data_IF_154304740585
#
_entry.id   IF_154304740585
#
_cell.length_a   1.000
_cell.length_b   1.000
_cell.length_c   1.000
_cell.angle_alpha   90.00
_cell.angle_beta   90.00
_cell.angle_gamma   90.00
#
_symmetry.space_group_name_H-M   'P 1'
#
loop_
_entity.id
_entity.type
_entity.pdbx_description
1 polymer ?
#
# COMPACT_ATOMS: atom_id res chain seq x y z
N UNK A 1 -25.62 14.52 -3.44
CA UNK A 1 -24.72 14.68 -4.24
C UNK A 1 -23.38 13.15 -4.54
N UNK A 2 -23.33 12.84 -5.66
CA UNK A 2 -22.22 11.71 -5.96
C UNK A 2 -21.32 12.26 -5.82
N UNK A 3 -19.59 11.73 -5.49
CA UNK A 3 -18.83 12.42 -6.16
C UNK A 3 -18.52 11.93 -7.46
N UNK A 4 -18.41 11.95 -8.60
CA UNK A 4 -17.92 12.22 -9.97
C UNK A 4 -17.18 10.67 -10.32
N UNK A 5 -17.87 10.23 -10.57
CA UNK A 5 -17.24 8.57 -11.13
C UNK A 5 -15.97 9.03 -11.87
N UNK A 6 -14.49 8.24 -11.30
CA UNK A 6 -13.33 8.45 -11.77
C UNK A 6 -13.09 8.50 -13.60
N UNK A 7 -12.67 8.95 -14.19
CA UNK A 7 -12.62 8.75 -15.39
C UNK A 7 -11.57 7.80 -15.59
N UNK A 8 -11.94 6.93 -16.26
CA UNK A 8 -11.62 5.56 -16.19
C UNK A 8 -10.49 5.26 -17.70
N UNK A 9 -10.57 6.25 -18.27
CA UNK A 9 -10.05 6.70 -19.70
C UNK A 9 -8.52 7.70 -19.53
N UNK A 10 -7.97 7.83 -18.15
CA UNK A 10 -7.15 8.61 -17.91
C UNK A 10 -5.51 7.23 -18.17
N UNK A 11 -4.93 7.32 -18.82
CA UNK A 11 -3.83 7.08 -18.85
C UNK A 11 -2.70 7.18 -17.43
N UNK A 12 -1.95 6.13 -17.07
CA UNK A 12 -1.08 6.16 -15.86
C UNK A 12 -0.30 7.54 -15.62
N UNK A 13 0.05 7.79 -17.11
CA UNK A 13 0.62 9.69 -17.02
C UNK A 13 -0.19 10.75 -16.62
N UNK A 14 -1.52 10.57 -17.12
CA UNK A 14 -2.86 11.32 -16.45
C UNK A 14 -2.97 11.64 -15.28
N UNK A 15 -2.56 10.65 -14.63
CA UNK A 15 -3.44 10.38 -13.05
C UNK A 15 -4.27 8.63 -12.90
N UNK A 16 -4.16 8.19 -14.49
CA UNK A 16 -5.13 7.36 -14.26
C UNK A 16 -4.53 5.86 -13.84
N UNK A 17 -5.14 4.73 -13.66
CA UNK A 17 -4.85 3.73 -13.51
C UNK A 17 -4.01 3.37 -11.77
N UNK A 18 -3.32 2.00 -11.61
CA UNK A 18 -2.62 1.50 -10.42
C UNK A 18 -1.58 3.11 -10.26
N UNK A 19 -1.06 3.03 -9.31
CA UNK A 19 0.63 3.66 -8.65
C UNK A 19 1.11 2.33 -8.69
N UNK A 20 2.36 2.78 -9.53
CA UNK A 20 3.20 1.79 -9.62
C UNK A 20 4.63 1.46 -8.60
N UNK A 21 3.91 1.07 -7.53
CA UNK A 21 4.65 0.19 -6.45
C UNK A 21 5.43 -0.86 -6.47
N UNK A 22 6.87 -0.56 -5.99
CA UNK A 22 7.88 -1.55 -6.08
C UNK A 22 8.00 -1.83 -4.54
N UNK A 23 8.83 -3.00 -4.15
CA UNK A 23 9.38 -3.60 -2.92
C UNK A 23 10.83 -2.70 -2.73
N UNK A 24 10.61 -2.27 -1.32
CA UNK A 24 11.42 -1.20 -0.84
C UNK A 24 10.87 0.34 -1.29
N UNK A 25 9.94 0.59 -1.78
CA UNK A 25 9.52 1.68 -1.75
C UNK A 25 9.15 2.36 -0.46
N UNK A 26 9.81 4.17 0.07
CA UNK A 26 9.06 4.26 0.78
C UNK A 26 8.18 5.50 0.31
N UNK A 27 7.39 5.12 1.12
CA UNK A 27 5.88 6.05 1.37
C UNK A 27 5.58 6.99 2.70
N UNK A 28 5.16 8.18 2.56
CA UNK A 28 4.57 9.00 3.65
C UNK A 28 6.03 9.71 4.03
N UNK A 29 6.54 10.24 2.99
CA UNK A 29 8.39 10.98 3.38
C UNK A 29 9.26 9.88 4.17
N UNK A 30 9.36 8.17 3.83
CA UNK A 30 9.91 7.29 4.47
C UNK A 30 9.05 6.85 5.91
N UNK A 31 7.96 7.39 6.21
CA UNK A 31 7.30 6.73 7.50
C UNK A 31 7.54 4.87 7.30
N UNK A 32 6.72 4.79 5.71
CA UNK A 32 6.65 2.99 5.32
C UNK A 32 7.47 2.46 4.69
N UNK A 33 7.91 1.18 4.46
CA UNK A 33 8.66 0.52 3.89
C UNK A 33 7.53 -0.32 2.98
N UNK A 34 7.17 -0.10 1.77
CA UNK A 34 6.75 -1.72 0.80
C UNK A 34 7.79 -2.74 1.29
N UNK A 35 6.89 -3.83 2.16
CA UNK A 35 7.81 -5.05 1.75
C UNK A 35 7.20 -6.16 1.29
N UNK A 36 5.64 -6.29 0.91
CA UNK A 36 5.15 -7.42 0.09
C UNK A 36 3.88 -7.31 -0.16
N UNK A 37 3.97 -7.35 -1.62
CA UNK A 37 2.19 -7.27 -2.17
C UNK A 37 1.18 -8.05 -1.28
N UNK A 38 -0.22 -7.77 -1.43
CA UNK A 38 -1.09 -8.70 -0.75
C UNK A 38 -1.90 -9.27 -1.79
N UNK A 39 -2.41 -8.31 -2.40
CA UNK A 39 -3.36 -8.24 -3.72
C UNK A 39 -3.60 -7.04 -4.27
N UNK A 40 -4.49 -7.16 -4.89
CA UNK A 40 -5.31 -6.33 -6.37
C UNK A 40 -6.87 -6.22 -6.88
N UNK A 41 -7.20 -5.49 -6.80
CA UNK A 41 -8.76 -5.59 -7.48
C UNK A 41 -9.00 -4.18 -8.18
N UNK A 42 -10.22 -4.71 -9.06
CA UNK A 42 -9.84 -3.66 -9.94
C UNK A 42 -9.95 -2.35 -9.90
N UNK A 43 -9.93 -1.79 -8.60
CA UNK A 43 -10.07 -0.43 -8.09
C UNK A 43 -8.56 0.12 -7.08
N UNK A 44 -8.07 -1.14 -6.90
CA UNK A 44 -6.58 -1.37 -5.99
C UNK A 44 -6.10 -2.38 -5.40
N UNK A 45 -4.49 -1.50 -5.29
CA UNK A 45 -3.78 -2.97 -5.14
C UNK A 45 -3.67 -2.33 -3.64
N UNK A 46 -3.02 -3.56 -2.67
CA UNK A 46 -2.81 -3.66 -1.26
C UNK A 46 -1.43 -3.92 -1.23
N UNK A 47 -0.82 -3.76 -0.24
CA UNK A 47 1.00 -3.79 0.05
C UNK A 47 0.75 -3.63 1.35
N UNK A 48 1.77 -4.49 2.65
CA UNK A 48 2.38 -4.90 3.73
C UNK A 48 3.48 -3.68 3.38
N UNK A 49 2.91 -2.61 4.44
CA UNK A 49 4.20 -1.59 4.52
C UNK A 49 4.55 -1.38 6.02
N UNK A 50 5.03 -1.97 6.68
CA UNK A 50 5.41 -1.89 8.22
C UNK A 50 5.62 -0.06 8.36
N UNK A 51 5.41 0.44 9.65
CA UNK A 51 6.24 1.66 10.25
C UNK A 51 7.61 1.49 10.19
N UNK A 52 8.26 2.55 9.51
CA UNK A 52 9.97 2.28 9.51
C UNK A 52 10.24 2.57 10.74
N UNK A 53 10.79 1.46 11.74
CA UNK A 53 11.46 1.38 12.66
C UNK A 53 10.68 0.86 13.82
N UNK A 54 9.03 -0.09 13.12
CA UNK A 54 8.10 -0.37 14.04
C UNK A 54 8.97 -2.14 14.20
N UNK A 55 9.73 -2.71 15.43
CA UNK A 55 10.01 -4.00 15.24
C UNK A 55 8.59 -4.86 15.32
N UNK A 56 8.20 -5.65 14.15
CA UNK A 56 6.59 -6.41 14.68
C UNK A 56 7.29 -8.01 15.64
N UNK A 57 7.16 -7.46 16.93
CA UNK A 57 6.71 -8.25 17.60
C UNK A 57 6.55 -9.82 17.02
N UNK A 58 6.59 -10.93 17.08
CA UNK A 58 6.31 -12.30 17.07
C UNK A 58 4.85 -12.31 18.21
N UNK A 59 3.59 -12.53 17.22
CA UNK A 59 2.39 -12.49 17.50
C UNK A 59 2.50 -13.46 18.84
N UNK A 60 3.31 -14.68 18.40
CA UNK A 60 3.47 -15.78 18.94
C UNK A 60 4.00 -15.65 20.39
N UNK A 61 5.16 -14.69 20.99
CA UNK A 61 5.80 -14.02 21.99
C UNK A 61 4.96 -13.67 23.23
N UNK A 62 3.24 -12.97 22.56
CA UNK A 62 2.50 -12.51 23.08
C UNK A 62 1.19 -13.19 23.47
N UNK A 63 1.57 -14.59 23.43
CA UNK A 63 1.04 -15.80 24.35
C UNK A 63 1.15 -16.20 25.22
N UNK A 64 2.92 -16.35 25.58
CA UNK A 64 3.50 -17.06 26.80
C UNK A 64 3.08 -16.28 27.93
N UNK A 65 2.34 -16.99 29.15
CA UNK A 65 2.43 -15.94 30.15
C UNK A 65 3.33 -15.68 31.25
#
# INVERSE_FOLDING_TARGET
MYPPEEALNLTTQEGGGYFGVRIRDTLNKGGFEVVRRLGWGTRSSVWLAPVKGQVISNPLEALIP
#
